data_IF_934920381510
#
_entry.id   IF_934920381510
#
_cell.length_a   1.000
_cell.length_b   1.000
_cell.length_c   1.000
_cell.angle_alpha   90.00
_cell.angle_beta   90.00
_cell.angle_gamma   90.00
#
_symmetry.space_group_name_H-M   'P 1'
#
loop_
_entity.id
_entity.type
_entity.pdbx_description
1 polymer ?
#
# COMPACT_ATOMS: atom_id res chain seq x y z
N UNK A 1 14.13 15.76 3.59
CA UNK A 1 14.37 16.13 2.81
C UNK A 1 14.56 14.20 1.59
N UNK A 2 14.41 14.00 1.26
CA UNK A 2 14.90 12.49 0.85
C UNK A 2 15.86 12.91 -0.75
N UNK A 3 17.15 12.31 -0.53
CA UNK A 3 17.98 12.45 -1.18
C UNK A 3 18.27 11.89 -2.53
N UNK A 4 17.70 11.60 -3.85
CA UNK A 4 17.85 10.21 -4.65
C UNK A 4 19.34 9.74 -4.31
N UNK A 5 20.30 10.53 -4.06
CA UNK A 5 21.81 9.72 -4.18
C UNK A 5 22.27 9.52 -2.93
N UNK A 6 21.70 9.75 -1.74
CA UNK A 6 22.34 9.21 -0.54
C UNK A 6 21.17 7.71 0.52
N UNK A 7 21.46 6.90 0.68
CA UNK A 7 20.74 6.08 1.79
C UNK A 7 20.24 6.83 2.91
N UNK A 8 19.08 7.07 3.37
CA UNK A 8 18.80 7.25 4.68
C UNK A 8 18.82 6.91 5.82
N UNK A 9 19.58 7.31 6.62
CA UNK A 9 20.19 6.92 7.63
C UNK A 9 18.64 5.73 8.35
N UNK A 10 17.81 5.95 8.52
CA UNK A 10 16.84 5.40 9.12
C UNK A 10 16.68 4.00 8.70
N UNK A 11 16.56 3.57 6.87
CA UNK A 11 16.83 2.72 6.26
C UNK A 11 18.43 1.86 6.81
N UNK A 12 19.43 2.44 6.66
CA UNK A 12 20.55 1.80 7.00
C UNK A 12 20.11 1.13 8.17
N UNK A 13 20.05 1.93 9.45
CA UNK A 13 19.56 1.70 10.53
C UNK A 13 18.69 0.16 10.88
N UNK A 14 17.81 0.35 10.24
CA UNK A 14 16.52 -0.63 9.89
C UNK A 14 16.55 -2.27 9.38
N UNK A 15 17.46 -1.64 8.39
CA UNK A 15 18.67 -2.88 7.23
C UNK A 15 19.29 -3.65 8.61
N UNK A 16 20.22 -2.91 9.15
CA UNK A 16 21.29 -3.25 10.13
C UNK A 16 20.79 -4.46 11.33
N UNK A 17 19.58 -3.22 11.89
CA UNK A 17 19.15 -4.32 13.25
C UNK A 17 18.45 -5.61 12.23
N UNK A 18 17.98 -5.25 11.29
CA UNK A 18 17.30 -6.55 10.72
C UNK A 18 18.44 -8.22 10.72
N UNK A 19 19.27 -7.78 10.06
CA UNK A 19 20.58 -8.52 9.91
C UNK A 19 21.05 -8.96 11.16
N UNK A 20 21.35 -8.10 12.16
CA UNK A 20 21.46 -8.37 13.99
C UNK A 20 20.84 -9.75 14.47
N UNK A 21 19.32 -9.60 13.85
CA UNK A 21 17.96 -10.95 14.14
C UNK A 21 17.72 -11.86 12.98
N UNK A 22 18.70 -12.39 12.60
CA UNK A 22 18.53 -13.46 11.21
C UNK A 22 17.26 -14.55 11.76
N UNK A 23 16.36 -14.72 11.24
CA UNK A 23 15.69 -15.64 10.86
C UNK A 23 15.57 -16.86 9.30
N UNK A 24 16.49 -17.82 10.12
CA UNK A 24 16.72 -18.70 9.28
C UNK A 24 16.11 -19.31 8.14
N UNK A 25 14.41 -19.61 8.39
CA UNK A 25 13.30 -19.75 7.82
C UNK A 25 12.96 -18.70 6.61
N UNK A 26 13.63 -17.10 6.75
CA UNK A 26 13.08 -16.36 6.48
C UNK A 26 14.63 -15.76 5.24
N UNK A 27 14.01 -15.98 3.69
CA UNK A 27 14.72 -14.76 2.63
C UNK A 27 14.13 -13.64 2.83
N UNK A 28 15.33 -12.48 3.10
CA UNK A 28 15.00 -11.20 2.53
C UNK A 28 15.82 -10.50 1.50
N UNK A 29 15.06 -10.07 0.73
CA UNK A 29 15.52 -9.74 -0.38
C UNK A 29 15.47 -7.82 -0.56
N UNK A 30 16.37 -7.29 -1.15
CA UNK A 30 16.29 -4.97 -0.85
C UNK A 30 15.83 -5.15 -2.35
N UNK A 31 14.67 -4.45 -2.60
CA UNK A 31 14.31 -3.58 -3.71
C UNK A 31 14.21 -2.15 -3.47
N UNK A 32 15.23 -1.70 -4.27
CA UNK A 32 15.71 -0.12 -4.53
C UNK A 32 14.52 0.29 -5.70
N UNK A 33 13.42 0.80 -5.16
CA UNK A 33 12.47 0.89 -5.98
C UNK A 33 12.89 2.72 -6.80
N UNK A 34 11.94 2.80 -7.10
CA UNK A 34 11.96 4.27 -8.36
C UNK A 34 12.81 4.75 -8.89
N UNK A 35 14.05 3.31 -9.44
CA UNK A 35 15.28 3.70 -10.36
C UNK A 35 14.98 4.90 -11.67
N UNK A 36 13.76 4.92 -12.09
CA UNK A 36 12.93 5.84 -13.50
C UNK A 36 13.61 6.97 -12.77
N UNK A 37 13.49 7.50 -11.54
CA UNK A 37 13.88 8.84 -11.53
C UNK A 37 15.23 9.23 -11.10
N UNK A 38 16.03 7.88 -11.06
CA UNK A 38 17.75 8.56 -11.30
C UNK A 38 18.13 8.75 -13.28
N UNK A 39 18.53 9.83 -13.40
CA UNK A 39 19.60 9.74 -14.82
C UNK A 39 20.67 9.51 -15.15
N UNK A 40 21.05 9.77 -14.13
CA UNK A 40 22.79 8.93 -14.66
C UNK A 40 22.60 7.41 -13.72
N UNK A 41 22.89 6.74 -14.40
CA UNK A 41 23.13 5.41 -13.95
C UNK A 41 24.39 5.05 -13.13
N UNK A 42 25.53 5.71 -13.80
CA UNK A 42 26.77 5.52 -12.44
C UNK A 42 26.21 5.89 -10.77
N UNK A 43 25.23 6.73 -10.90
CA UNK A 43 24.77 7.43 -9.30
C UNK A 43 24.26 6.06 -8.84
N UNK A 44 22.99 5.57 -9.56
CA UNK A 44 22.46 4.32 -8.57
C UNK A 44 22.98 3.23 -8.22
N UNK A 45 24.40 2.95 -9.27
CA UNK A 45 25.47 1.90 -8.75
C UNK A 45 26.31 2.16 -7.53
N UNK A 46 26.57 3.59 -7.36
CA UNK A 46 27.62 3.92 -6.11
C UNK A 46 26.30 3.94 -4.74
N UNK A 47 24.74 4.33 -5.22
CA UNK A 47 24.00 3.68 -4.30
C UNK A 47 23.77 2.44 -3.87
N UNK A 48 23.66 1.85 -4.70
CA UNK A 48 23.54 -0.16 -4.33
C UNK A 48 24.88 -0.19 -3.69
N UNK A 49 26.25 0.50 -3.97
CA UNK A 49 27.09 -0.15 -3.19
C UNK A 49 27.16 0.44 -1.75
N UNK A 50 26.78 1.65 -1.38
CA UNK A 50 26.61 1.33 0.19
C UNK A 50 25.49 0.53 1.21
N UNK A 51 24.88 -0.59 0.40
CA UNK A 51 23.40 -1.27 0.41
C UNK A 51 24.73 -2.27 0.84
N UNK A 52 25.57 -3.12 0.07
CA UNK A 52 25.77 -4.11 -0.91
C UNK A 52 26.63 -4.76 0.66
N UNK A 53 27.30 -4.03 1.90
CA UNK A 53 27.58 -4.37 2.68
C UNK A 53 26.83 -4.77 4.16
N UNK A 54 25.55 -4.07 3.90
CA UNK A 54 24.81 -4.34 4.82
C UNK A 54 24.36 -6.05 4.88
N UNK A 55 24.43 -6.49 6.51
CA UNK A 55 23.41 -7.66 6.83
C UNK A 55 22.09 -7.60 6.35
N UNK A 56 22.21 -8.84 6.04
CA UNK A 56 20.47 -9.24 6.43
C UNK A 56 19.43 -9.75 5.01
N UNK A 57 20.24 -9.55 4.25
CA UNK A 57 19.32 -9.98 2.74
C UNK A 57 20.60 -10.53 1.82
N UNK A 58 20.15 -11.65 0.45
CA UNK A 58 20.79 -12.23 0.11
C UNK A 58 20.75 -11.55 -1.50
N UNK A 59 20.29 -10.68 -1.68
CA UNK A 59 20.43 -10.49 -3.04
C UNK A 59 19.32 -8.62 -3.00
N UNK A 60 19.97 -8.34 -4.01
CA UNK A 60 19.84 -6.34 -4.17
C UNK A 60 18.49 -6.27 -5.77
N UNK A 61 17.94 -5.96 -5.97
CA UNK A 61 16.69 -5.49 -6.91
C UNK A 61 16.21 -4.26 -7.24
N UNK A 62 16.99 -3.65 -8.42
CA UNK A 62 16.60 -2.53 -9.03
C UNK A 62 15.30 -2.49 -9.98
N UNK A 63 14.27 -1.58 -8.97
CA UNK A 63 13.00 -1.86 -9.94
C UNK A 63 12.35 -0.53 -9.57
N UNK A 64 11.63 -0.29 -11.38
CA UNK A 64 10.75 0.96 -11.23
C UNK A 64 9.30 0.21 -10.88
N UNK A 65 8.76 -0.18 -10.09
CA UNK A 65 7.01 -0.27 -9.86
C UNK A 65 5.87 0.77 -11.32
N UNK A 66 6.45 1.88 -11.14
CA UNK A 66 5.46 2.71 -11.72
C UNK A 66 5.59 2.65 -13.55
N UNK A 67 7.24 2.13 -13.98
CA UNK A 67 7.58 1.82 -15.17
C UNK A 67 7.45 0.25 -16.00
N UNK A 68 7.64 -0.14 -14.70
CA UNK A 68 8.13 -2.28 -15.19
C UNK A 68 9.18 -2.51 -14.82
N UNK A 69 10.28 -1.69 -15.07
CA UNK A 69 12.02 -1.91 -15.24
C UNK A 69 12.17 -2.83 -13.68
N UNK A 70 12.95 -3.72 -14.35
CA UNK A 70 13.46 -4.59 -13.03
C UNK A 70 12.51 -5.56 -12.38
N UNK A 71 11.01 -4.94 -12.67
CA UNK A 71 9.76 -6.08 -12.28
C UNK A 71 9.81 -7.54 -12.19
N UNK A 72 10.04 -7.98 -13.84
CA UNK A 72 10.09 -9.31 -14.44
C UNK A 72 10.83 -10.10 -13.44
N UNK A 73 11.85 -9.41 -13.31
CA UNK A 73 13.34 -10.28 -12.71
C UNK A 73 13.27 -10.75 -11.61
N UNK A 74 12.56 -9.65 -11.12
CA UNK A 74 11.89 -9.26 -9.23
C UNK A 74 10.86 -10.65 -9.25
N UNK A 75 10.18 -10.54 -10.20
CA UNK A 75 9.08 -11.87 -9.91
C UNK A 75 9.68 -13.25 -10.36
N UNK A 76 10.19 -13.44 -11.53
CA UNK A 76 10.94 -14.81 -11.98
C UNK A 76 11.36 -15.36 -10.38
N UNK A 77 12.90 -14.36 -10.13
CA UNK A 77 13.15 -14.86 -8.48
C UNK A 77 11.72 -15.44 -7.63
N UNK A 78 10.91 -14.38 -7.25
CA UNK A 78 10.10 -14.62 -6.24
C UNK A 78 9.25 -15.84 -6.89
N UNK A 79 9.25 -16.21 -7.98
CA UNK A 79 8.05 -17.53 -8.11
C UNK A 79 8.60 -18.52 -7.43
N UNK A 80 7.93 -18.83 -6.68
CA UNK A 80 7.59 -20.65 -6.11
C UNK A 80 7.00 -21.05 -7.02
N UNK A 81 7.51 -22.36 -7.77
CA UNK A 81 6.71 -23.32 -8.67
C UNK A 81 5.85 -24.15 -7.48
N UNK A 82 4.58 -23.68 -6.74
CA UNK A 82 3.96 -24.36 -5.94
C UNK A 82 2.29 -24.10 -6.59
N UNK A 83 1.67 -25.22 -6.06
CA UNK A 83 0.16 -25.22 -6.03
C UNK A 83 -0.35 -23.63 -5.49
N UNK A 84 -1.40 -23.20 -6.10
CA UNK A 84 -2.34 -22.44 -4.97
C UNK A 84 -2.84 -22.66 -4.02
N UNK A 85 -2.50 -22.17 -3.10
CA UNK A 85 -3.03 -22.69 -1.45
C UNK A 85 -5.04 -22.11 -1.64
N UNK A 86 -5.06 -21.01 -2.06
CA UNK A 86 -6.57 -20.57 -2.36
C UNK A 86 -6.62 -20.29 -4.31
N UNK A 87 -7.70 -20.36 -4.54
CA UNK A 87 -8.28 -19.65 -5.98
C UNK A 87 -8.13 -18.50 -6.15
N UNK A 88 -7.09 -17.90 -7.16
CA UNK A 88 -6.63 -16.70 -6.96
C UNK A 88 -7.56 -16.09 -7.59
N UNK A 89 -8.62 -16.70 -8.53
CA UNK A 89 -9.80 -15.71 -9.21
C UNK A 89 -11.35 -15.24 -8.22
N UNK A 90 -11.60 -16.43 -6.95
CA UNK A 90 -12.38 -16.34 -6.05
C UNK A 90 -12.40 -15.19 -5.80
N UNK A 91 -13.42 -14.31 -6.07
CA UNK A 91 -13.84 -13.11 -5.01
C UNK A 91 -14.42 -13.66 -4.08
N UNK A 92 -14.11 -13.96 -2.80
CA UNK A 92 -14.44 -14.13 -1.46
C UNK A 92 -15.23 -12.97 -1.04
N UNK A 93 -16.02 -13.48 0.22
CA UNK A 93 -16.66 -11.91 0.94
C UNK A 93 -15.06 -11.09 1.32
N UNK A 94 -14.67 -11.94 2.10
CA UNK A 94 -12.99 -11.08 2.37
C UNK A 94 -12.28 -10.56 1.64
N UNK A 95 -12.56 -11.24 0.47
CA UNK A 95 -11.04 -10.43 -0.50
C UNK A 95 -11.90 -9.30 -0.75
N UNK A 96 -13.67 -9.22 -1.14
CA UNK A 96 -14.08 -7.93 -1.42
C UNK A 96 -14.33 -6.90 -0.22
N UNK A 97 -14.32 -7.46 1.28
CA UNK A 97 -14.08 -6.70 2.00
C UNK A 97 -13.04 -6.08 2.21
N UNK A 98 -11.45 -6.90 1.96
CA UNK A 98 -10.40 -5.84 2.13
C UNK A 98 -10.40 -4.71 0.41
N UNK A 99 -10.78 -5.30 -0.87
CA UNK A 99 -10.81 -4.14 -1.72
C UNK A 99 -11.58 -3.27 -0.86
N UNK A 100 -12.51 -3.07 -0.66
CA UNK A 100 -13.27 -2.36 0.18
C UNK A 100 -12.49 -0.89 0.83
N UNK A 101 -11.70 -1.61 1.47
CA UNK A 101 -11.11 -0.75 2.68
C UNK A 101 -9.82 0.12 1.71
N UNK A 102 -9.48 -0.77 0.83
CA UNK A 102 -8.27 -0.33 -0.29
C UNK A 102 -8.92 0.44 -0.99
N UNK A 103 -9.61 0.35 -1.38
CA UNK A 103 -10.19 1.28 -2.03
C UNK A 103 -10.65 3.28 -1.54
N UNK A 104 -11.24 2.73 -0.20
CA UNK A 104 -11.79 3.92 0.66
C UNK A 104 -10.11 4.72 1.29
N UNK A 105 -9.17 3.59 1.38
CA UNK A 105 -7.67 4.29 1.50
C UNK A 105 -6.89 4.67 0.14
N UNK A 106 -7.37 4.30 -0.98
CA UNK A 106 -6.54 5.16 -1.64
C UNK A 106 -6.98 6.63 -2.13
N UNK A 107 -8.78 6.65 -2.11
CA UNK A 107 -9.30 8.29 -2.24
C UNK A 107 -8.80 8.91 -1.11
N UNK A 108 -8.99 7.98 0.15
CA UNK A 108 -8.22 8.82 1.17
C UNK A 108 -6.70 9.59 0.92
N UNK A 109 -5.81 8.88 0.30
CA UNK A 109 -4.51 9.29 0.34
C UNK A 109 -4.33 10.45 -0.70
N UNK A 110 -5.61 10.26 -1.65
CA UNK A 110 -5.78 11.47 -2.76
C UNK A 110 -6.01 12.50 -2.65
N UNK A 111 -6.56 12.74 -1.74
CA UNK A 111 -7.33 13.49 -1.04
C UNK A 111 -6.82 14.52 0.45
N UNK A 112 -6.47 13.43 1.31
CA UNK A 112 -5.51 13.80 2.24
C UNK A 112 -4.65 13.88 2.11
N UNK A 113 -3.67 15.20 2.07
CA UNK A 113 -1.89 14.99 2.24
C UNK A 113 -1.21 15.36 3.50
N UNK A 114 -0.34 14.88 3.59
CA UNK A 114 0.92 15.04 4.98
C UNK A 114 0.38 13.68 5.66
N UNK A 115 0.98 13.26 6.50
CA UNK A 115 1.63 12.11 7.47
C UNK A 115 -0.23 12.07 7.82
N UNK A 116 -1.59 12.56 7.97
CA UNK A 116 -2.65 12.03 8.45
C UNK A 116 -3.23 10.97 7.94
N UNK A 117 -3.07 10.07 6.88
CA UNK A 117 -3.79 9.00 6.09
C UNK A 117 -3.33 7.72 7.24
N UNK A 118 -1.95 7.73 7.62
CA UNK A 118 -0.66 7.22 7.87
C UNK A 118 -1.26 6.84 9.92
N UNK A 119 -1.66 8.66 10.30
CA UNK A 119 -2.13 8.45 11.78
C UNK A 119 -3.64 8.51 11.84
N UNK A 120 -4.64 7.80 11.24
CA UNK A 120 -5.82 6.96 11.25
C UNK A 120 -5.84 5.91 10.90
N UNK A 121 -6.67 5.33 11.68
CA UNK A 121 -6.88 3.98 11.97
C UNK A 121 -8.09 3.81 11.02
N UNK A 122 -8.35 2.82 10.36
CA UNK A 122 -9.18 2.68 8.91
C UNK A 122 -10.48 1.33 9.20
N UNK A 123 -11.25 1.05 9.54
CA UNK A 123 -12.09 0.20 9.77
C UNK A 123 -13.57 -0.42 9.05
N UNK A 124 -13.53 -1.43 8.85
CA UNK A 124 -15.10 -2.19 8.52
C UNK A 124 -15.65 -2.12 9.68
N UNK A 125 -17.01 -1.64 9.80
CA UNK A 125 -18.03 -1.84 11.01
C UNK A 125 -18.90 -2.26 10.57
N UNK A 126 -19.80 -2.14 9.18
CA UNK A 126 -20.75 -3.38 9.21
C UNK A 126 -20.73 -3.40 7.50
N UNK A 127 -21.09 -4.78 7.09
CA UNK A 127 -21.76 -5.36 6.09
C UNK A 127 -22.27 -6.26 5.51
N UNK A 128 -23.29 -5.69 4.90
CA UNK A 128 -24.80 -6.36 5.02
C UNK A 128 -25.15 -6.63 3.55
N UNK A 129 -25.78 -7.55 3.08
CA UNK A 129 -26.41 -7.87 1.85
C UNK A 129 -28.13 -7.23 2.02
N UNK A 130 -28.55 -6.30 1.09
CA UNK A 130 -29.90 -5.87 1.37
C UNK A 130 -30.86 -6.55 0.94
N UNK A 131 -32.12 -6.46 0.98
CA UNK A 131 -33.49 -7.39 0.11
C UNK A 131 -33.20 -7.40 -1.29
N UNK A 132 -32.49 -5.95 -1.78
CA UNK A 132 -32.74 -5.81 -3.13
C UNK A 132 -31.51 -6.36 -3.91
N UNK A 133 -30.19 -6.91 -3.59
CA UNK A 133 -29.45 -7.73 -3.48
C UNK A 133 -28.16 -6.58 -3.88
N UNK A 134 -28.34 -5.15 -3.37
CA UNK A 134 -27.43 -4.17 -2.57
C UNK A 134 -26.56 -4.43 -1.79
N UNK A 135 -25.37 -3.65 -2.05
CA UNK A 135 -24.27 -4.27 -0.81
C UNK A 135 -24.37 -3.23 0.11
N UNK A 136 -24.47 -3.06 0.99
CA UNK A 136 -24.07 -1.64 2.51
C UNK A 136 -23.06 -2.47 3.25
N UNK A 137 -22.00 -1.11 3.43
CA UNK A 137 -20.78 -1.62 3.79
C UNK A 137 -20.47 0.23 4.66
N UNK A 138 -20.30 -0.23 6.04
CA UNK A 138 -19.93 1.34 6.81
C UNK A 138 -18.69 0.78 7.07
N UNK A 139 -17.87 2.07 6.75
CA UNK A 139 -16.52 2.28 7.43
C UNK A 139 -16.11 2.94 8.28
N UNK A 140 -15.23 3.26 9.19
CA UNK A 140 -15.00 4.16 10.48
C UNK A 140 -13.83 4.88 10.09
N UNK A 141 -13.08 5.41 10.52
CA UNK A 141 -11.85 6.30 10.45
C UNK A 141 -11.94 7.01 12.34
N UNK A 142 -11.03 6.00 12.65
CA UNK A 142 -11.04 6.47 13.77
C UNK A 142 -9.91 7.14 14.44
N UNK A 143 -9.52 8.40 15.18
CA UNK A 143 -8.67 9.18 15.35
C UNK A 143 -8.49 9.79 17.11
N UNK A 144 -7.71 10.05 17.54
CA UNK A 144 -7.49 10.83 18.72
C UNK A 144 -7.75 12.59 18.42
N UNK A 145 -6.87 12.88 17.12
CA UNK A 145 -6.34 14.10 16.85
C UNK A 145 -7.63 14.79 16.59
N UNK A 146 -8.42 15.67 17.41
CA UNK A 146 -9.45 16.66 16.28
C UNK A 146 -8.89 17.48 15.10
N UNK A 147 -7.86 17.50 15.29
CA UNK A 147 -7.28 18.52 13.68
C UNK A 147 -7.03 16.98 12.61
N UNK A 148 -6.69 16.29 13.05
CA UNK A 148 -6.89 14.94 12.25
C UNK A 148 -8.39 14.71 11.16
N UNK A 149 -9.53 14.57 12.28
CA UNK A 149 -10.49 14.87 12.09
C UNK A 149 -11.28 15.64 10.73
N UNK A 150 -10.76 17.24 11.51
CA UNK A 150 -11.36 18.46 10.61
C UNK A 150 -10.74 18.48 9.19
N UNK A 151 -9.66 17.79 9.01
CA UNK A 151 -8.77 17.74 8.22
C UNK A 151 -9.43 16.41 6.78
N UNK A 152 -10.06 15.54 7.32
CA UNK A 152 -10.74 14.51 7.15
C UNK A 152 -11.82 14.89 6.40
N UNK A 153 -12.68 14.85 7.32
CA UNK A 153 -14.14 15.95 7.40
C UNK A 153 -14.36 16.90 6.26
N UNK A 154 -13.48 17.78 6.34
CA UNK A 154 -13.20 19.03 5.45
C UNK A 154 -14.40 20.12 5.81
N UNK A 155 -14.56 21.23 5.18
CA UNK A 155 -15.70 22.02 5.47
C UNK A 155 -17.37 21.48 4.83
N UNK A 156 -17.83 21.57 5.87
CA UNK A 156 -19.40 21.10 5.73
C UNK A 156 -19.36 19.15 5.70
N UNK A 157 -18.25 18.67 5.38
CA UNK A 157 -18.31 17.24 5.34
C UNK A 157 -17.77 17.46 3.91
N UNK A 158 -17.64 18.28 2.92
CA UNK A 158 -17.07 18.34 1.62
C UNK A 158 -15.96 17.44 1.62
N UNK A 159 -14.85 16.89 1.94
CA UNK A 159 -13.95 16.32 1.62
C UNK A 159 -14.60 14.69 1.81
N UNK A 160 -14.81 14.19 2.80
CA UNK A 160 -15.26 13.23 3.18
C UNK A 160 -16.32 12.45 2.19
N UNK A 161 -17.35 13.57 1.97
CA UNK A 161 -18.47 13.43 0.97
C UNK A 161 -17.75 12.74 -0.31
N UNK A 162 -17.00 13.88 -0.91
CA UNK A 162 -16.46 13.31 -1.96
C UNK A 162 -15.06 12.40 -2.23
N UNK A 163 -15.10 11.28 -0.81
CA UNK A 163 -13.96 10.36 -0.90
C UNK A 163 -14.85 9.43 -0.85
N UNK A 164 -15.91 9.41 -0.10
CA UNK A 164 -17.73 8.52 -0.14
C UNK A 164 -18.08 8.23 -1.72
N UNK A 165 -18.09 9.39 -1.97
CA UNK A 165 -19.07 9.04 -3.88
C UNK A 165 -17.93 8.48 -4.54
N UNK A 166 -16.49 9.00 -4.52
CA UNK A 166 -15.75 8.82 -5.82
C UNK A 166 -15.06 6.88 -5.48
N UNK A 167 -15.38 6.48 -4.25
CA UNK A 167 -15.05 5.01 -3.80
C UNK A 167 -16.34 4.60 -4.02
N UNK A 168 -17.31 5.10 -3.43
CA UNK A 168 -18.86 4.02 -3.98
C UNK A 168 -19.32 3.99 -5.67
N UNK A 169 -18.59 4.87 -5.89
CA UNK A 169 -18.73 4.13 -7.24
C UNK A 169 -17.49 3.37 -8.08
N UNK A 170 -16.36 3.58 -7.67
CA UNK A 170 -15.47 2.48 -7.83
C UNK A 170 -15.67 1.20 -7.61
N UNK A 171 -16.20 1.16 -6.26
CA UNK A 171 -17.10 -0.78 -5.69
C UNK A 171 -18.04 -0.51 -6.09
N UNK A 172 -19.09 0.10 -6.76
CA UNK A 172 -19.93 -0.55 -7.86
C UNK A 172 -19.34 -1.16 -9.30
N UNK A 173 -18.43 -0.85 -9.65
CA UNK A 173 -17.50 -0.90 -10.59
C UNK A 173 -16.68 -2.40 -10.91
N UNK A 174 -16.43 -2.44 -9.30
CA UNK A 174 -15.95 -3.74 -9.03
C UNK A 174 -16.27 -5.21 -8.67
N UNK A 175 -17.69 -4.51 -7.97
CA UNK A 175 -18.51 -5.46 -7.83
C UNK A 175 -19.76 -5.87 -8.55
N UNK A 176 -20.28 -5.06 -9.33
CA UNK A 176 -20.83 -5.01 -10.56
C UNK A 176 -22.46 -4.94 -9.75
N UNK A 177 -22.61 -4.68 -8.63
CA UNK A 177 -24.11 -4.50 -7.88
C UNK A 177 -23.95 -3.23 -7.01
N UNK A 178 -25.14 -2.71 -7.43
CA UNK A 178 -25.29 -1.72 -5.95
C UNK A 178 -24.62 -1.65 -4.86
N UNK A 179 -23.54 -0.38 -4.72
CA UNK A 179 -22.92 -0.21 -2.75
C UNK A 179 -23.67 0.95 -2.91
N UNK A 180 -23.72 1.26 -1.47
CA UNK A 180 -23.96 1.83 -0.27
C UNK A 180 -22.81 2.21 1.07
N UNK A 181 -22.36 2.87 0.46
CA UNK A 181 -20.70 2.69 1.30
C UNK A 181 -21.46 4.07 2.15
N UNK A 182 -21.00 4.05 3.57
CA UNK A 182 -21.14 4.53 4.50
C UNK A 182 -19.64 5.18 5.42
N UNK A 183 -18.97 6.38 5.44
CA UNK A 183 -18.01 6.35 5.83
C UNK A 183 -18.03 7.63 7.47
#
# INVERSE_FOLDING_TARGET
MIHPYRPDSRVIRLIKRMGEEPNPKQIRILCMNKVDLIEKKKELLKVAEQFKDLPGYGRIFMISGLKGSGVEDLTKYLAVQRPWDEDPITMSEEVMKNISLEVVRERLLDHVHQEIPYGIDHRLVDWKELRDGSLRIEQHFITSKMSQRKILVGKNGSKIGRIGIEANEELRSIFKREVHLIL
#
